data_IF_188635227505
#
_entry.id   IF_188635227505
#
_cell.length_a   1.000
_cell.length_b   1.000
_cell.length_c   1.000
_cell.angle_alpha   90.00
_cell.angle_beta   90.00
_cell.angle_gamma   90.00
#
_symmetry.space_group_name_H-M   'P 1'
#
loop_
_entity.id
_entity.type
_entity.pdbx_description
1 polymer ?
#
# COMPACT_ATOMS: atom_id res chain seq x y z
N UNK A 1 13.76 -3.60 8.46
CA UNK A 1 12.71 -4.35 8.16
C UNK A 1 11.68 -3.82 8.89
N UNK A 2 11.38 -3.43 9.66
CA UNK A 2 9.99 -3.32 10.67
C UNK A 2 9.42 -1.69 10.33
N UNK A 3 10.29 -1.06 10.52
CA UNK A 3 10.10 0.44 9.90
C UNK A 3 10.08 0.62 8.33
N UNK A 4 10.42 -0.24 7.87
CA UNK A 4 10.02 -0.21 6.26
C UNK A 4 8.77 -0.77 6.17
N UNK A 5 7.67 -1.56 6.54
CA UNK A 5 6.67 -2.03 6.28
C UNK A 5 5.76 -0.97 7.06
N UNK A 6 6.26 0.24 7.73
CA UNK A 6 5.09 1.31 8.02
C UNK A 6 5.58 2.58 7.18
N UNK A 7 6.97 2.76 7.32
CA UNK A 7 7.34 4.06 6.38
C UNK A 7 6.98 3.79 4.98
N UNK A 8 7.43 2.66 4.17
CA UNK A 8 6.81 2.79 2.85
C UNK A 8 5.35 3.14 2.30
N UNK A 9 4.45 2.32 2.77
CA UNK A 9 3.05 2.92 2.50
C UNK A 9 2.37 4.13 2.84
N UNK A 10 3.22 4.86 4.01
CA UNK A 10 3.01 6.32 4.54
C UNK A 10 3.23 7.10 3.46
N UNK A 11 4.78 7.05 3.42
CA UNK A 11 5.63 7.83 2.25
C UNK A 11 4.96 7.96 0.58
N UNK A 12 4.49 6.80 0.77
CA UNK A 12 4.05 6.80 -0.75
C UNK A 12 2.89 7.56 -0.66
N UNK A 13 1.73 7.51 0.59
CA UNK A 13 0.19 7.81 0.72
C UNK A 13 0.17 9.59 0.51
N UNK A 14 1.66 9.63 1.30
CA UNK A 14 1.91 11.23 1.33
C UNK A 14 2.63 11.87 -0.04
N UNK A 15 3.24 10.99 -0.98
CA UNK A 15 3.56 11.50 -2.06
C UNK A 15 2.46 11.47 -3.17
N UNK A 16 2.18 10.32 -2.75
CA UNK A 16 0.63 10.44 -4.07
C UNK A 16 -0.41 11.43 -3.82
N UNK A 17 -0.29 12.44 -3.01
CA UNK A 17 -1.08 13.88 -2.58
C UNK A 17 -0.18 14.71 -3.87
N UNK A 18 1.24 15.01 -4.13
CA UNK A 18 1.97 15.24 -5.03
C UNK A 18 1.84 15.23 -6.15
N UNK A 19 1.53 13.74 -6.54
CA UNK A 19 1.82 13.08 -8.32
C UNK A 19 0.06 13.89 -8.62
N UNK A 20 -0.07 14.73 -9.24
CA UNK A 20 -0.59 15.29 -10.23
C UNK A 20 -1.26 14.37 -11.23
N UNK A 21 -0.44 13.37 -12.20
CA UNK A 21 -0.78 12.69 -13.65
C UNK A 21 -1.29 11.48 -13.02
N UNK A 22 -2.30 10.74 -13.28
CA UNK A 22 -2.83 9.21 -12.85
C UNK A 22 -2.07 8.50 -13.36
N UNK A 23 -1.76 8.68 -14.33
CA UNK A 23 -0.66 7.15 -14.43
C UNK A 23 0.84 6.98 -13.67
N UNK A 24 1.67 7.94 -12.97
CA UNK A 24 2.49 7.69 -11.98
C UNK A 24 2.05 7.58 -10.80
N UNK A 25 0.95 8.09 -10.45
CA UNK A 25 0.35 7.69 -9.06
C UNK A 25 -0.24 6.40 -8.77
N UNK A 26 -0.86 5.48 -10.10
CA UNK A 26 -1.20 4.23 -10.34
C UNK A 26 -0.26 3.40 -9.78
N UNK A 27 1.15 3.80 -10.79
CA UNK A 27 2.26 2.86 -10.88
C UNK A 27 3.00 3.08 -9.56
N UNK A 28 3.17 4.42 -9.02
CA UNK A 28 3.45 4.36 -7.45
C UNK A 28 2.77 3.30 -6.33
N UNK A 29 1.40 3.16 -6.17
CA UNK A 29 0.26 2.13 -5.72
C UNK A 29 0.91 1.32 -5.63
N UNK A 30 0.75 0.53 -7.32
CA UNK A 30 0.88 -0.79 -7.51
C UNK A 30 2.13 -1.14 -6.96
N UNK A 31 3.46 -0.21 -7.43
CA UNK A 31 4.70 -1.29 -6.97
C UNK A 31 4.93 -0.87 -5.53
N UNK A 32 4.45 0.29 -4.82
CA UNK A 32 4.36 -0.26 -3.40
C UNK A 32 3.40 -1.28 -3.02
N UNK A 33 2.59 -1.20 -2.86
CA UNK A 33 1.80 -3.01 -3.25
C UNK A 33 2.57 -4.22 -2.87
N UNK A 34 3.67 -4.22 -4.32
CA UNK A 34 4.37 -4.99 -4.58
C UNK A 34 5.61 -5.22 -4.06
N UNK A 35 6.10 -4.27 -3.68
CA UNK A 35 6.99 -4.25 -2.36
C UNK A 35 7.13 -4.11 -0.66
N UNK A 36 5.82 -3.65 -0.30
CA UNK A 36 4.87 -4.15 0.61
C UNK A 36 4.71 -5.29 0.86
N UNK A 37 4.16 -6.46 -0.09
CA UNK A 37 4.23 -7.81 0.19
C UNK A 37 5.01 -8.70 -0.04
N UNK A 38 6.22 -7.94 -0.49
CA UNK A 38 7.76 -8.81 -0.51
C UNK A 38 8.15 -8.90 0.73
N UNK A 39 8.22 -7.71 1.96
CA UNK A 39 8.98 -7.47 2.70
C UNK A 39 7.60 -8.05 3.77
N UNK A 40 6.42 -8.25 3.29
CA UNK A 40 5.86 -9.25 4.42
C UNK A 40 6.06 -10.67 4.20
N UNK A 41 6.49 -11.20 3.03
CA UNK A 41 6.94 -12.38 2.45
C UNK A 41 8.63 -12.37 3.66
N UNK A 42 9.09 -11.68 3.24
CA UNK A 42 10.41 -12.02 4.19
C UNK A 42 11.01 -12.08 5.47
N UNK A 43 9.56 -11.50 5.91
CA UNK A 43 9.37 -11.68 8.06
C UNK A 43 8.72 -12.64 7.53
N UNK A 44 8.06 -13.88 7.15
CA UNK A 44 8.12 -14.86 7.36
C UNK A 44 9.32 -16.32 7.24
N UNK A 45 10.67 -15.42 6.38
CA UNK A 45 11.71 -16.07 6.79
C UNK A 45 12.36 -16.04 7.49
N UNK A 46 12.40 -14.77 8.43
CA UNK A 46 13.09 -14.18 9.51
C UNK A 46 12.01 -13.28 10.23
N UNK A 47 12.23 -13.28 11.42
CA UNK A 47 11.22 -12.78 12.05
C UNK A 47 12.22 -11.43 12.16
N UNK A 48 11.79 -9.82 12.04
CA UNK A 48 12.53 -8.76 11.92
C UNK A 48 13.22 -8.83 13.46
N UNK A 49 14.06 -8.03 13.73
CA UNK A 49 14.54 -7.19 14.81
C UNK A 49 13.84 -6.47 15.34
N UNK A 50 13.05 -6.06 16.33
CA UNK A 50 12.72 -5.47 16.93
C UNK A 50 12.59 -4.09 16.68
N UNK A 51 12.23 -2.86 16.41
CA UNK A 51 12.67 -0.99 16.34
C UNK A 51 12.11 -0.57 17.25
N UNK A 52 12.73 0.79 17.31
CA UNK A 52 12.37 1.80 17.90
C UNK A 52 12.58 1.59 19.42
N UNK A 53 13.58 0.95 20.27
CA UNK A 53 13.58 0.48 21.38
C UNK A 53 12.34 -0.44 21.76
N UNK A 54 12.46 -1.24 20.88
CA UNK A 54 11.13 -2.46 21.35
C UNK A 54 9.65 -2.36 21.09
N UNK A 55 9.46 -0.96 21.37
CA UNK A 55 8.74 -0.31 20.13
C UNK A 55 7.56 -0.85 19.25
N UNK A 56 8.54 -1.06 17.92
CA UNK A 56 7.62 -1.95 17.07
C UNK A 56 8.43 -3.07 17.53
N UNK A 57 7.95 -3.98 17.73
CA UNK A 57 7.90 -5.59 17.95
C UNK A 57 7.28 -6.46 17.31
N UNK A 58 7.41 -6.98 16.02
CA UNK A 58 6.50 -7.88 15.08
C UNK A 58 6.72 -9.50 15.86
N UNK A 59 5.39 -9.76 16.42
CA UNK A 59 5.15 -11.18 16.94
C UNK A 59 4.13 -12.06 16.23
N UNK A 60 3.94 -13.24 16.06
CA UNK A 60 3.22 -14.23 15.53
C UNK A 60 2.06 -13.47 14.81
N UNK A 61 1.38 -13.39 15.78
CA UNK A 61 -0.09 -12.50 15.53
C UNK A 61 -0.10 -11.20 15.07
N UNK A 62 0.75 -10.55 14.57
CA UNK A 62 1.64 -8.96 14.30
C UNK A 62 1.38 -9.60 12.74
N UNK A 63 2.33 -10.49 12.58
CA UNK A 63 2.40 -10.83 11.03
C UNK A 63 1.80 -11.50 10.81
N UNK A 64 0.38 -12.11 11.01
CA UNK A 64 -0.54 -12.57 10.50
C UNK A 64 -1.27 -11.60 9.92
N UNK A 65 -1.78 -10.63 10.95
CA UNK A 65 -2.65 -9.14 10.44
C UNK A 65 -1.87 -8.79 9.53
N UNK A 66 -0.64 -8.39 9.49
CA UNK A 66 0.24 -8.02 8.50
C UNK A 66 0.21 -8.22 7.05
N UNK A 67 0.00 -9.95 7.46
CA UNK A 67 -0.14 -10.28 5.88
C UNK A 67 -1.93 -10.19 5.47
N UNK A 68 -2.50 -10.24 6.05
CA UNK A 68 -4.00 -10.28 5.58
C UNK A 68 -3.71 -8.88 4.78
N UNK A 69 -3.33 -8.15 5.54
CA UNK A 69 -4.03 -6.43 5.45
C UNK A 69 -2.84 -5.94 4.17
N UNK A 70 -1.71 -6.60 4.16
CA UNK A 70 -0.60 -6.69 2.39
C UNK A 70 -1.51 -7.14 1.56
N UNK A 71 -2.04 -8.32 1.81
CA UNK A 71 -2.43 -9.00 0.63
C UNK A 71 -3.91 -8.30 0.42
N UNK A 72 -4.78 -7.84 0.83
CA UNK A 72 -5.82 -7.31 0.80
C UNK A 72 -5.37 -5.81 -0.03
N UNK A 73 -4.62 -4.81 0.61
CA UNK A 73 -3.67 -3.97 -0.46
C UNK A 73 -3.32 -4.14 -1.98
N UNK A 74 -2.36 -5.10 -1.89
CA UNK A 74 -2.37 -5.59 -3.55
C UNK A 74 -3.31 -5.70 -4.02
N UNK A 75 -4.45 -6.54 -3.59
CA UNK A 75 -5.47 -6.86 -4.25
C UNK A 75 -6.45 -5.54 -4.57
N UNK A 76 -5.85 -4.55 -3.49
CA UNK A 76 -6.73 -3.15 -3.82
C UNK A 76 -6.35 -2.53 -4.54
N UNK A 77 -4.95 -3.01 -4.94
CA UNK A 77 -4.04 -1.32 -5.43
C UNK A 77 -4.37 -2.12 -7.38
N UNK A 78 -4.51 -3.38 -7.22
CA UNK A 78 -4.95 -4.00 -8.95
C UNK A 78 -6.24 -3.40 -8.98
N UNK A 79 -7.37 -3.96 -8.19
CA UNK A 79 -8.64 -3.18 -8.46
C UNK A 79 -8.63 -1.79 -8.81
N UNK A 80 -7.84 -1.25 -7.87
CA UNK A 80 -8.06 0.44 -8.19
C UNK A 80 -7.49 0.89 -9.20
N UNK A 81 -6.41 0.28 -9.99
CA UNK A 81 -5.83 0.68 -11.28
C UNK A 81 -6.72 0.66 -12.05
N UNK A 82 -7.24 -0.76 -12.13
CA UNK A 82 -8.35 -1.68 -13.39
C UNK A 82 -9.48 -0.64 -13.38
N UNK A 83 -9.96 -0.34 -12.22
CA UNK A 83 -11.52 0.85 -11.89
C UNK A 83 -11.18 2.02 -12.47
N UNK A 84 -9.94 2.63 -11.83
CA UNK A 84 -9.96 3.56 -12.13
C UNK A 84 -9.21 4.11 -14.10
N UNK A 85 -8.73 3.32 -14.80
CA UNK A 85 -8.86 2.84 -15.88
C UNK A 85 -10.07 3.47 -16.71
N UNK A 86 -10.83 1.87 -16.38
CA UNK A 86 -12.50 2.61 -16.73
C UNK A 86 -13.04 4.00 -16.66
N UNK A 87 -13.01 4.40 -15.40
CA UNK A 87 -13.52 5.79 -15.17
C UNK A 87 -12.66 6.38 -15.78
N UNK A 88 -13.45 7.08 -17.45
CA UNK A 88 -13.46 8.15 -18.21
C UNK A 88 -13.76 9.39 -17.40
N UNK A 89 -12.93 10.54 -17.13
CA UNK A 89 -13.07 11.49 -16.40
C UNK A 89 -14.08 12.76 -17.00
N UNK A 90 -15.33 12.38 -17.74
CA UNK A 90 -16.43 12.80 -17.92
C UNK A 90 -17.01 13.50 -16.88
N UNK A 91 -16.80 14.11 -17.23
CA UNK A 91 -17.66 15.59 -15.97
C UNK A 91 -19.03 15.39 -15.94
N UNK A 92 -19.26 14.40 -14.90
CA UNK A 92 -20.70 13.73 -14.47
C UNK A 92 -21.47 15.23 -14.35
N UNK A 93 -22.39 15.45 -15.11
CA UNK A 93 -23.75 16.54 -15.32
C UNK A 93 -23.68 16.65 -13.70
N UNK A 94 -23.42 17.52 -12.91
CA UNK A 94 -24.22 17.87 -12.09
C UNK A 94 -26.27 17.78 -12.05
N UNK A 95 -26.84 16.95 -11.32
CA UNK A 95 -28.39 17.16 -11.56
C UNK A 95 -28.70 18.71 -11.39
N UNK A 96 -29.19 19.31 -12.39
CA UNK A 96 -29.64 20.48 -12.79
C UNK A 96 -31.39 20.30 -12.68
N UNK A 97 -32.03 20.22 -11.49
CA UNK A 97 -33.87 20.27 -11.69
C UNK A 97 -34.05 21.04 -12.21
#
# INVERSE_FOLDING_TARGET
MVVALFLVPALAGIAAFFIRPHGPRRALLTAVAVAHASLTGLAWLGLPAPALQGLLKLDELGLLFLSITSALFLVASFYAVGYLERETPDRRPDFEQ
#
